data_IF_938560168244
#
_entry.id   IF_938560168244
#
_cell.length_a   1.000
_cell.length_b   1.000
_cell.length_c   1.000
_cell.angle_alpha   90.00
_cell.angle_beta   90.00
_cell.angle_gamma   90.00
#
_symmetry.space_group_name_H-M   'P 1'
#
loop_
_entity.id
_entity.type
_entity.pdbx_description
1 polymer ?
#
# COMPACT_ATOMS: atom_id res chain seq x y z
N UNK A 1 -2.94 42.41 7.46
CA UNK A 1 -4.02 42.33 6.67
C UNK A 1 -4.60 43.11 6.13
N UNK A 2 -4.60 42.88 4.45
CA UNK A 2 -4.48 43.89 3.99
C UNK A 2 -6.21 43.89 3.24
N UNK A 3 -7.03 45.06 3.49
CA UNK A 3 -8.25 44.34 2.89
C UNK A 3 -8.68 44.24 1.45
N UNK A 4 -8.88 43.30 0.63
CA UNK A 4 -9.07 43.07 -0.67
C UNK A 4 -10.29 44.22 -1.02
N UNK A 5 -10.04 45.09 -2.21
CA UNK A 5 -11.13 45.64 -2.64
C UNK A 5 -12.06 44.89 -3.63
N UNK A 6 -12.86 45.84 -3.95
CA UNK A 6 -13.35 45.13 -5.18
C UNK A 6 -12.91 45.15 -6.18
N UNK A 7 -12.17 46.27 -6.01
CA UNK A 7 -11.16 46.82 -7.96
C UNK A 7 -10.15 45.31 -7.73
N UNK A 8 -9.57 45.33 -6.51
CA UNK A 8 -8.85 44.40 -6.79
C UNK A 8 -8.98 42.31 -7.26
N UNK A 9 -10.30 42.19 -6.76
CA UNK A 9 -11.04 41.09 -6.93
C UNK A 9 -11.69 40.74 -8.73
N UNK A 10 -12.17 42.22 -9.33
CA UNK A 10 -12.17 41.94 -10.59
C UNK A 10 -11.16 42.41 -12.07
N UNK A 11 -9.60 42.66 -11.05
CA UNK A 11 -8.57 42.98 -11.87
C UNK A 11 -7.97 41.78 -11.57
N UNK A 12 -7.70 41.10 -10.72
CA UNK A 12 -7.45 39.49 -10.60
C UNK A 12 -8.38 38.55 -10.95
N UNK A 13 -9.44 38.65 -11.27
CA UNK A 13 -10.19 37.58 -12.07
C UNK A 13 -9.75 37.79 -13.89
N UNK A 14 -9.84 39.45 -14.43
CA UNK A 14 -9.64 39.76 -15.41
C UNK A 14 -8.24 39.35 -16.31
N UNK A 15 -6.92 39.32 -14.85
CA UNK A 15 -5.19 38.56 -15.28
C UNK A 15 -5.80 37.04 -15.47
N UNK A 16 -6.58 36.57 -14.91
CA UNK A 16 -6.81 35.36 -14.81
C UNK A 16 -7.25 34.84 -15.93
N UNK A 17 -8.28 35.28 -16.72
CA UNK A 17 -8.93 35.24 -17.91
C UNK A 17 -8.38 35.21 -19.28
N UNK A 18 -7.34 36.78 -18.97
CA UNK A 18 -6.03 36.55 -20.25
C UNK A 18 -5.58 35.81 -20.52
N UNK A 19 -4.73 35.24 -18.93
CA UNK A 19 -3.70 34.04 -18.97
C UNK A 19 -4.28 32.79 -19.19
N UNK A 20 -5.43 32.65 -19.52
CA UNK A 20 -6.32 31.37 -20.34
C UNK A 20 -6.28 31.19 -21.45
N UNK A 21 -6.99 32.61 -21.80
CA UNK A 21 -6.88 33.01 -23.25
C UNK A 21 -5.77 33.06 -23.84
N UNK A 22 -4.82 33.54 -23.50
CA UNK A 22 -3.16 33.97 -23.55
C UNK A 22 -2.44 31.90 -23.94
N UNK A 23 -3.06 30.85 -23.52
CA UNK A 23 -2.74 29.92 -23.13
C UNK A 23 -1.43 29.87 -22.28
N UNK A 24 -1.62 30.64 -21.42
CA UNK A 24 -0.54 30.24 -20.10
C UNK A 24 -0.71 29.45 -19.45
N UNK A 25 -1.77 29.47 -19.13
CA UNK A 25 -2.58 29.11 -17.97
C UNK A 25 -3.63 28.00 -18.91
N UNK A 26 -3.26 26.84 -19.03
CA UNK A 26 -4.17 25.46 -19.26
C UNK A 26 -4.76 24.86 -17.75
N UNK A 27 -5.78 24.59 -18.18
CA UNK A 27 -6.46 24.02 -16.67
C UNK A 27 -6.41 22.46 -16.61
N UNK A 28 -5.49 21.74 -17.87
CA UNK A 28 -5.33 20.20 -17.48
C UNK A 28 -3.75 20.65 -17.26
N UNK A 29 -3.54 21.02 -17.37
CA UNK A 29 -2.16 21.40 -16.86
C UNK A 29 -1.99 21.50 -14.93
N UNK A 30 -2.96 22.53 -15.37
CA UNK A 30 -3.39 23.21 -13.41
C UNK A 30 -4.03 21.78 -12.72
N UNK A 31 -5.01 20.98 -13.44
CA UNK A 31 -5.44 19.76 -12.68
C UNK A 31 -4.33 18.29 -12.39
N UNK A 32 -3.66 18.60 -13.30
CA UNK A 32 -2.12 17.64 -12.91
C UNK A 32 -1.00 17.94 -11.95
N UNK A 33 -1.21 18.88 -11.93
CA UNK A 33 -0.32 19.49 -10.60
C UNK A 33 -0.91 19.44 -9.41
N UNK A 34 -2.41 20.38 -9.34
CA UNK A 34 -2.91 19.83 -7.76
C UNK A 34 -2.76 18.17 -7.44
N UNK A 35 -3.00 17.53 -8.77
CA UNK A 35 -3.25 15.81 -8.09
C UNK A 35 -1.61 15.62 -8.00
N UNK A 36 -0.40 16.11 -8.48
CA UNK A 36 0.64 15.75 -8.06
C UNK A 36 1.01 15.71 -6.70
N UNK A 37 0.30 17.61 -6.13
CA UNK A 37 0.98 18.05 -4.60
C UNK A 37 0.08 17.23 -4.17
N UNK A 38 -1.48 16.80 -4.53
CA UNK A 38 -1.85 16.30 -3.29
C UNK A 38 -1.47 15.11 -3.15
N UNK A 39 -1.01 14.24 -4.21
CA UNK A 39 -0.68 12.85 -3.44
C UNK A 39 0.77 13.02 -3.26
N UNK A 40 1.95 14.02 -3.39
CA UNK A 40 2.99 14.36 -2.45
C UNK A 40 2.77 14.39 -1.18
N UNK A 41 1.37 15.51 -0.82
CA UNK A 41 0.96 15.76 0.32
C UNK A 41 0.15 15.00 1.30
N UNK A 42 -0.28 14.35 0.64
CA UNK A 42 -1.39 12.88 1.25
C UNK A 42 -1.08 11.24 0.68
N UNK A 43 -0.27 11.73 -0.10
CA UNK A 43 0.04 9.57 -0.86
C UNK A 43 1.28 9.20 0.68
N UNK A 44 1.91 9.61 1.23
CA UNK A 44 2.84 9.24 1.89
C UNK A 44 1.91 8.76 3.69
N UNK A 45 1.81 8.06 3.78
CA UNK A 45 1.61 7.16 5.09
C UNK A 45 2.53 7.17 6.32
N UNK A 46 3.02 7.98 6.88
CA UNK A 46 3.92 7.21 7.86
C UNK A 46 3.37 6.66 8.98
N UNK A 47 2.33 7.34 9.48
CA UNK A 47 1.94 6.38 10.96
C UNK A 47 0.60 7.31 11.80
N UNK A 48 0.07 7.06 13.01
CA UNK A 48 -0.86 7.65 13.75
C UNK A 48 -0.81 8.62 13.96
N UNK A 49 1.01 8.96 13.98
CA UNK A 49 1.47 10.59 14.83
C UNK A 49 1.05 11.57 13.83
N UNK A 50 0.85 11.45 12.34
CA UNK A 50 1.24 12.11 11.24
C UNK A 50 -0.26 12.76 11.09
N UNK A 51 0.03 14.35 11.19
CA UNK A 51 -1.35 15.42 11.68
C UNK A 51 -2.44 14.92 10.44
N UNK A 52 -2.18 14.56 8.94
CA UNK A 52 -3.00 14.35 8.16
C UNK A 52 -3.76 12.77 8.48
N UNK A 53 -3.24 12.01 9.29
CA UNK A 53 -3.54 10.63 9.49
C UNK A 53 -5.43 10.61 9.94
N UNK A 54 -6.10 11.38 10.27
CA UNK A 54 -7.59 11.28 10.33
C UNK A 54 -8.02 11.63 9.19
N UNK A 55 -7.37 11.89 7.94
CA UNK A 55 -7.91 12.29 7.01
C UNK A 55 -7.81 11.36 5.90
N UNK A 56 -6.44 11.00 6.06
CA UNK A 56 -6.05 9.52 5.70
C UNK A 56 -7.10 7.86 6.27
N UNK A 57 -7.47 8.43 7.13
CA UNK A 57 -8.40 6.73 7.50
C UNK A 57 -10.22 7.08 6.80
N UNK A 58 -10.28 8.76 6.99
CA UNK A 58 -11.20 8.81 5.90
C UNK A 58 -11.80 8.92 4.66
N UNK A 59 -10.78 9.01 4.20
CA UNK A 59 -10.24 8.71 2.60
C UNK A 59 -10.32 7.42 2.33
N UNK A 60 -9.64 6.69 3.09
CA UNK A 60 -9.72 4.68 2.83
C UNK A 60 -11.19 4.46 3.13
N UNK A 61 -11.77 4.79 4.04
CA UNK A 61 -12.90 4.53 4.62
C UNK A 61 -13.94 4.54 3.67
N UNK A 62 -13.78 5.93 2.66
CA UNK A 62 -14.73 6.46 1.28
C UNK A 62 -14.34 5.71 0.14
N UNK A 63 -13.30 5.04 0.37
CA UNK A 63 -12.74 4.08 -1.11
C UNK A 63 -13.41 2.80 -0.54
N UNK A 64 -13.11 2.42 0.60
CA UNK A 64 -13.95 1.15 0.87
C UNK A 64 -15.06 0.56 0.70
N UNK A 65 -15.77 2.08 0.83
CA UNK A 65 -17.65 2.29 0.84
C UNK A 65 -17.95 2.67 -0.71
N UNK A 66 -16.93 2.93 -1.20
CA UNK A 66 -17.73 2.98 -2.92
C UNK A 66 -16.80 1.67 -3.97
N UNK A 67 -15.99 0.38 -2.92
CA UNK A 67 -15.99 -0.52 -3.28
C UNK A 67 -14.56 -0.65 -4.45
N UNK A 68 -13.47 0.31 -4.08
CA UNK A 68 -12.66 1.07 -4.84
C UNK A 68 -11.56 0.07 -4.12
N UNK A 69 -11.61 -0.78 -3.65
CA UNK A 69 -10.96 -1.89 -3.54
C UNK A 69 -11.25 -3.59 -3.68
N UNK A 70 -10.91 -4.34 -4.72
CA UNK A 70 -11.55 -5.77 -4.69
C UNK A 70 -11.58 -6.83 -3.24
N UNK A 71 -12.65 -7.27 -3.33
CA UNK A 71 -12.69 -8.00 -1.89
C UNK A 71 -11.27 -9.26 -1.75
N UNK A 72 -11.28 -9.41 -2.98
CA UNK A 72 -9.80 -10.77 -2.92
C UNK A 72 -8.65 -9.84 -2.13
N UNK A 73 -8.23 -8.80 -2.92
CA UNK A 73 -6.93 -7.71 -2.53
C UNK A 73 -7.15 -7.67 -0.92
N UNK A 74 -8.72 -6.97 -0.70
CA UNK A 74 -8.85 -6.36 1.17
C UNK A 74 -8.72 -7.34 2.01
N UNK A 75 -9.32 -9.00 1.45
CA UNK A 75 -8.57 -10.12 2.70
C UNK A 75 -6.81 -10.76 2.55
N UNK A 76 -6.55 -10.14 1.91
CA UNK A 76 -4.65 -10.26 1.53
C UNK A 76 -4.28 -8.98 2.35
N UNK A 77 -4.90 -7.91 2.57
CA UNK A 77 -4.21 -7.09 3.46
C UNK A 77 -5.25 -7.18 4.63
N UNK A 78 -6.16 -7.65 4.86
CA UNK A 78 -6.16 -8.01 6.50
C UNK A 78 -5.92 -9.42 6.78
N UNK A 79 -5.23 -10.05 5.96
CA UNK A 79 -4.15 -11.04 6.20
C UNK A 79 -2.80 -10.42 7.62
N UNK A 80 -2.60 -9.65 6.36
CA UNK A 80 -1.53 -8.70 7.01
C UNK A 80 -1.34 -8.03 7.92
N UNK A 81 -2.48 -7.33 8.18
CA UNK A 81 -3.03 -6.52 9.28
C UNK A 81 -2.55 -7.79 10.21
N UNK A 82 -3.68 -8.69 10.50
CA UNK A 82 -3.97 -9.95 11.65
C UNK A 82 -1.89 -10.19 11.81
N UNK A 83 -1.23 -10.54 11.05
CA UNK A 83 0.33 -10.78 11.20
C UNK A 83 0.87 -9.68 12.30
N UNK A 84 0.92 -8.37 11.67
CA UNK A 84 1.39 -7.64 12.48
C UNK A 84 0.86 -6.85 13.78
N UNK A 85 -0.73 -7.41 14.00
CA UNK A 85 -1.24 -7.54 15.21
C UNK A 85 -0.51 -8.66 16.02
N UNK A 86 0.15 -9.58 15.54
CA UNK A 86 0.37 -10.79 16.37
C UNK A 86 -0.33 -12.04 16.45
N UNK A 87 -1.61 -11.29 15.63
CA UNK A 87 -2.75 -12.47 15.74
C UNK A 87 -2.71 -13.84 14.41
N UNK A 88 -1.97 -14.67 15.05
CA UNK A 88 -1.51 -16.20 14.28
C UNK A 88 -2.79 -16.10 13.53
N UNK A 89 -3.23 -16.17 12.75
CA UNK A 89 -4.32 -16.33 11.54
C UNK A 89 -4.32 -18.08 11.86
N UNK A 90 -5.27 -18.68 13.06
CA UNK A 90 -5.91 -19.65 12.81
C UNK A 90 -6.68 -20.02 11.77
N UNK A 91 -6.22 -20.99 11.08
CA UNK A 91 -7.18 -21.06 9.75
C UNK A 91 -8.57 -20.98 10.24
N UNK A 92 -9.37 -20.45 9.44
CA UNK A 92 -10.56 -20.21 9.32
C UNK A 92 -11.03 -22.30 9.96
N UNK A 93 -11.37 -22.30 11.19
CA UNK A 93 -11.92 -23.60 11.54
C UNK A 93 -12.95 -23.85 10.95
N UNK A 94 -12.84 -25.41 10.10
CA UNK A 94 -13.85 -26.22 9.93
C UNK A 94 -15.34 -25.78 9.66
N UNK A 95 -16.25 -25.75 8.76
CA UNK A 95 -17.87 -24.96 8.55
C UNK A 95 -18.63 -25.87 9.98
N UNK A 96 -18.91 -24.39 10.48
CA UNK A 96 -19.41 -24.47 11.94
C UNK A 96 -20.38 -25.40 11.66
N UNK A 97 -20.69 -27.23 12.41
CA UNK A 97 -22.10 -28.01 12.28
C UNK A 97 -22.91 -27.51 12.61
N UNK A 98 -23.62 -27.18 11.37
CA UNK A 98 -24.77 -26.98 11.73
C UNK A 98 -25.66 -27.97 12.58
N UNK A 99 -26.60 -27.60 13.44
CA UNK A 99 -26.73 -28.30 14.65
C UNK A 99 -28.39 -29.48 13.68
N UNK A 100 -27.72 -31.07 13.96
CA UNK A 100 -28.47 -31.83 12.75
C UNK A 100 -27.64 -32.78 11.57
N UNK A 101 -25.95 -32.51 11.43
CA UNK A 101 -25.62 -33.52 10.60
C UNK A 101 -25.04 -34.56 11.59
N UNK A 102 -25.33 -35.54 11.86
CA UNK A 102 -24.59 -36.96 11.82
C UNK A 102 -23.95 -37.42 11.33
N UNK A 103 -22.58 -37.40 11.25
CA UNK A 103 -21.46 -37.61 11.03
C UNK A 103 -20.98 -38.29 11.68
N UNK A 104 -20.24 -39.67 11.98
CA UNK A 104 -19.87 -40.27 13.42
C UNK A 104 -18.51 -39.96 13.58
N UNK A 105 -18.51 -39.73 14.94
CA UNK A 105 -16.95 -39.04 15.09
C UNK A 105 -15.86 -40.63 15.25
N UNK A 106 -14.73 -40.61 14.23
CA UNK A 106 -14.43 -41.76 14.02
C UNK A 106 -12.65 -41.11 13.80
N UNK A 107 -12.18 -41.15 15.45
CA UNK A 107 -10.90 -40.88 15.48
C UNK A 107 -9.82 -42.80 15.47
N UNK A 108 -8.92 -42.14 14.28
CA UNK A 108 -7.30 -43.13 14.31
C UNK A 108 -6.81 -42.71 13.49
N UNK A 109 -5.48 -41.72 13.92
CA UNK A 109 -4.60 -42.81 13.70
C UNK A 109 -2.98 -41.57 14.23
N UNK A 110 -2.02 -42.85 15.51
CA UNK A 110 -0.97 -42.33 15.62
C UNK A 110 -0.21 -42.48 14.43
N UNK A 111 0.25 -41.29 13.94
CA UNK A 111 2.01 -41.48 13.91
C UNK A 111 2.81 -40.58 14.67
N UNK A 112 3.56 -40.72 15.32
CA UNK A 112 4.58 -39.87 15.75
C UNK A 112 5.75 -40.40 14.99
N UNK A 113 5.63 -39.11 13.87
CA UNK A 113 6.94 -38.98 12.88
C UNK A 113 7.96 -38.23 14.02
N UNK A 114 9.29 -38.47 13.94
CA UNK A 114 10.66 -37.84 14.77
C UNK A 114 10.91 -36.59 12.69
N UNK A 115 10.58 -35.31 13.12
CA UNK A 115 11.04 -34.29 12.58
C UNK A 115 12.11 -34.02 12.65
N UNK A 116 13.38 -34.28 12.62
CA UNK A 116 14.30 -33.38 12.60
C UNK A 116 14.37 -32.11 12.27
N UNK A 117 14.63 -31.18 13.04
CA UNK A 117 14.73 -29.48 12.52
C UNK A 117 15.19 -29.54 10.86
N UNK A 118 14.40 -29.28 10.15
CA UNK A 118 14.66 -28.84 8.98
C UNK A 118 12.99 -27.35 8.61
N UNK A 119 13.59 -26.63 8.47
CA UNK A 119 13.48 -24.86 7.80
C UNK A 119 13.14 -25.11 6.88
N UNK A 120 11.75 -25.63 6.29
CA UNK A 120 11.37 -25.92 4.92
C UNK A 120 10.84 -24.71 4.45
N UNK A 121 11.62 -23.78 4.35
CA UNK A 121 11.04 -22.31 3.78
C UNK A 121 11.58 -23.26 1.93
N UNK A 122 10.24 -22.88 0.96
CA UNK A 122 10.73 -22.98 0.40
C UNK A 122 12.05 -22.17 -0.82
N UNK A 123 13.21 -22.60 -1.01
CA UNK A 123 14.48 -22.18 -1.27
C UNK A 123 13.76 -21.40 -2.36
N UNK A 124 12.91 -20.18 -2.61
CA UNK A 124 12.80 -19.84 -3.57
C UNK A 124 14.14 -19.21 -4.94
N UNK A 125 15.05 -19.81 -4.50
CA UNK A 125 16.14 -19.49 -5.91
C UNK A 125 16.99 -20.72 -5.41
N UNK A 126 16.61 -21.86 -5.01
CA UNK A 126 16.89 -23.78 -5.58
C UNK A 126 17.52 -23.47 -6.96
N UNK A 127 16.14 -23.44 -7.73
CA UNK A 127 16.54 -23.62 -9.21
C UNK A 127 17.30 -22.57 -9.86
N UNK A 128 17.96 -21.52 -9.59
CA UNK A 128 18.63 -20.53 -10.12
C UNK A 128 20.10 -20.63 -9.92
N UNK A 129 20.63 -20.64 -10.90
CA UNK A 129 22.25 -21.56 -11.03
C UNK A 129 23.32 -19.71 -10.38
N UNK A 130 24.14 -20.37 -9.40
CA UNK A 130 25.17 -19.77 -8.23
C UNK A 130 25.73 -18.44 -9.07
N UNK A 131 26.00 -18.56 -9.97
CA UNK A 131 26.69 -17.45 -11.43
C UNK A 131 25.31 -16.28 -11.67
N UNK A 132 23.99 -16.66 -11.36
CA UNK A 132 23.03 -15.42 -11.85
C UNK A 132 22.96 -14.98 -10.35
N UNK A 133 22.97 -15.71 -9.38
CA UNK A 133 22.94 -15.16 -7.83
C UNK A 133 24.36 -14.21 -7.55
N UNK A 134 25.52 -14.66 -7.97
CA UNK A 134 26.73 -13.89 -7.94
C UNK A 134 26.51 -12.48 -8.67
N UNK A 135 26.10 -12.95 -9.65
CA UNK A 135 25.96 -11.94 -10.58
C UNK A 135 24.76 -10.60 -10.45
N UNK A 136 24.11 -10.99 -9.53
CA UNK A 136 22.57 -10.28 -8.79
C UNK A 136 23.27 -9.09 -8.03
N UNK A 137 24.08 -10.28 -6.69
CA UNK A 137 24.65 -9.65 -5.66
C UNK A 137 25.71 -8.38 -6.14
N UNK A 138 26.61 -8.60 -7.13
CA UNK A 138 27.52 -7.66 -7.70
C UNK A 138 26.66 -6.51 -8.29
N UNK A 139 26.09 -6.50 -9.09
CA UNK A 139 24.73 -5.82 -9.72
C UNK A 139 24.17 -4.53 -8.06
N UNK A 140 23.37 -4.92 -7.78
CA UNK A 140 22.97 -4.80 -6.44
C UNK A 140 23.88 -3.79 -5.35
N UNK A 141 25.17 -3.99 -4.91
CA UNK A 141 26.67 -3.62 -4.49
C UNK A 141 26.95 -2.39 -5.43
N UNK A 142 26.78 -2.57 -6.87
CA UNK A 142 27.58 -1.30 -7.56
C UNK A 142 26.43 -0.20 -7.30
N UNK A 143 25.00 -0.41 -7.40
CA UNK A 143 23.52 0.19 -7.18
C UNK A 143 23.82 0.94 -5.57
N UNK A 144 24.05 0.21 -4.62
CA UNK A 144 24.65 0.95 -3.34
C UNK A 144 25.52 1.68 -3.21
N UNK A 145 26.61 1.46 -3.88
CA UNK A 145 27.71 2.45 -3.86
C UNK A 145 27.67 3.47 -4.57
N UNK A 146 27.17 3.43 -5.94
CA UNK A 146 26.65 4.69 -6.46
C UNK A 146 26.07 5.26 -6.00
N UNK A 147 24.93 5.19 -5.20
CA UNK A 147 24.08 5.99 -4.47
C UNK A 147 24.69 6.18 -3.32
N UNK A 148 25.73 5.89 -2.63
CA UNK A 148 26.62 6.85 -1.66
C UNK A 148 27.76 7.78 -2.18
N UNK A 149 27.85 7.26 -2.90
CA UNK A 149 28.48 8.98 -3.45
C UNK A 149 27.93 9.72 -4.33
N UNK A 150 26.97 9.85 -4.26
CA UNK A 150 25.60 10.37 -4.75
C UNK A 150 25.20 11.77 -3.62
N UNK A 151 26.14 10.72 -2.37
CA UNK A 151 24.77 11.25 -0.93
C UNK A 151 26.47 12.47 -0.13
N UNK A 152 27.78 12.00 -0.90
CA UNK A 152 29.29 12.77 -0.55
C UNK A 152 29.22 14.28 -1.22
#
# INVERSE_FOLDING_TARGET
>A
MTMMTKRDVVTAAMSLADDVAEGKLDPATLEQQAVAELRELVGTVVGEDDPLWDLQVQIASGVLASGGIPTDELSEWLAVARRRDGVETEPLSAPVPIPGSDTPSGAVSSVSGDHSSGNGAPDDLADVPREVIARAEEAAMAVITRWRAQQS
#
